data_IF_951284538493
#
_entry.id   IF_951284538493
#
_cell.length_a   1.000
_cell.length_b   1.000
_cell.length_c   1.000
_cell.angle_alpha   90.00
_cell.angle_beta   90.00
_cell.angle_gamma   90.00
#
_symmetry.space_group_name_H-M   'P 1'
#
loop_
_entity.id
_entity.type
_entity.pdbx_description
1 polymer ?
#
# COMPACT_ATOMS: atom_id res chain seq x y z
N UNK A 1 -15.99 37.31 16.52
CA UNK A 1 -15.60 36.70 17.36
C UNK A 1 -14.99 35.27 16.93
N UNK A 2 -14.14 34.81 17.56
CA UNK A 2 -13.77 33.38 17.13
C UNK A 2 -14.88 32.27 17.92
N UNK A 3 -15.10 31.85 16.79
CA UNK A 3 -16.15 30.97 17.17
C UNK A 3 -15.31 29.52 18.45
N UNK A 4 -16.06 29.39 19.62
CA UNK A 4 -15.91 28.80 20.59
C UNK A 4 -15.27 27.22 20.29
N UNK A 5 -13.93 26.93 20.12
CA UNK A 5 -13.63 25.51 20.27
C UNK A 5 -13.74 24.36 20.94
N UNK A 6 -14.66 23.85 20.36
CA UNK A 6 -15.40 22.21 20.83
C UNK A 6 -14.30 20.87 20.81
N UNK A 7 -13.80 20.50 21.83
CA UNK A 7 -13.12 19.77 22.17
C UNK A 7 -13.22 18.48 20.74
N UNK A 8 -12.18 17.94 20.28
CA UNK A 8 -11.98 16.51 19.46
C UNK A 8 -12.31 15.71 20.35
N UNK A 9 -13.03 14.65 20.24
CA UNK A 9 -13.10 13.60 21.56
C UNK A 9 -12.12 12.44 21.07
N UNK A 10 -11.27 12.23 21.66
CA UNK A 10 -9.99 11.23 21.43
C UNK A 10 -9.82 10.42 21.08
N UNK A 11 -10.66 9.76 20.45
CA UNK A 11 -10.61 8.12 19.73
C UNK A 11 -11.19 8.68 18.69
N UNK A 12 -11.68 10.07 18.00
CA UNK A 12 -11.45 10.44 16.00
C UNK A 12 -10.02 11.29 16.44
N UNK A 13 -9.49 11.81 17.44
CA UNK A 13 -7.85 12.23 16.99
C UNK A 13 -7.15 11.07 16.79
N UNK A 14 -7.22 9.72 17.76
CA UNK A 14 -6.27 9.09 17.28
C UNK A 14 -6.30 7.99 15.81
N UNK A 15 -7.59 7.89 15.24
CA UNK A 15 -8.28 7.62 14.40
C UNK A 15 -7.31 8.62 13.02
N UNK A 16 -7.35 9.87 13.54
CA UNK A 16 -7.01 10.46 12.39
C UNK A 16 -5.41 10.62 12.20
N UNK A 17 -4.60 10.43 13.22
CA UNK A 17 -3.31 10.66 13.34
C UNK A 17 -2.76 8.80 13.03
N UNK A 18 -3.49 7.85 13.39
CA UNK A 18 -3.29 6.67 12.36
C UNK A 18 -3.37 6.67 11.22
N UNK A 19 -4.57 7.05 10.61
CA UNK A 19 -4.82 7.26 9.03
C UNK A 19 -3.97 7.77 8.39
N UNK A 20 -3.37 9.05 8.86
CA UNK A 20 -2.51 10.03 8.18
C UNK A 20 -1.00 9.80 8.92
N UNK A 21 -0.77 8.48 9.54
CA UNK A 21 0.77 8.47 9.51
C UNK A 21 1.49 9.68 10.32
N UNK A 22 0.24 10.40 11.31
CA UNK A 22 1.14 11.60 12.13
C UNK A 22 1.31 12.67 11.40
N UNK A 23 1.24 12.63 10.47
CA UNK A 23 1.61 13.71 9.16
C UNK A 23 0.62 14.66 8.46
N UNK A 24 0.85 15.82 7.83
CA UNK A 24 -0.11 16.70 7.12
C UNK A 24 -0.78 15.81 5.39
N UNK A 25 -1.97 16.21 5.77
CA UNK A 25 -2.40 15.32 4.45
C UNK A 25 -1.89 15.94 3.06
N UNK A 26 -1.06 17.18 3.46
CA UNK A 26 -1.16 18.46 1.80
C UNK A 26 0.25 17.69 1.71
N UNK A 27 1.15 18.17 2.35
CA UNK A 27 2.87 18.53 2.35
C UNK A 27 3.52 17.40 3.31
N UNK A 28 2.80 16.17 3.81
CA UNK A 28 3.28 15.31 4.69
C UNK A 28 5.01 15.57 6.06
N UNK A 29 4.69 16.79 6.14
CA UNK A 29 5.37 17.02 6.91
C UNK A 29 4.80 16.47 8.34
N UNK A 30 5.31 16.49 9.70
CA UNK A 30 5.33 16.86 11.12
C UNK A 30 4.24 17.75 11.42
N UNK A 31 4.08 17.43 12.48
CA UNK A 31 3.51 18.99 13.64
C UNK A 31 2.08 19.06 12.99
N UNK A 32 1.31 18.08 13.00
CA UNK A 32 -0.22 18.25 12.59
C UNK A 32 -1.49 19.23 13.71
N UNK A 33 -2.18 19.74 12.58
CA UNK A 33 -3.45 20.70 13.50
C UNK A 33 -4.27 20.01 12.99
N UNK A 34 -5.38 19.77 13.48
CA UNK A 34 -7.05 19.38 12.98
C UNK A 34 -7.70 20.15 12.84
N UNK A 35 -7.81 20.19 11.32
CA UNK A 35 -8.89 21.19 10.58
C UNK A 35 -10.06 20.97 10.36
N UNK A 36 -11.44 21.86 10.79
CA UNK A 36 -12.36 21.15 10.67
C UNK A 36 -12.88 21.75 8.89
N UNK A 37 -13.46 20.99 8.12
CA UNK A 37 -13.32 21.20 6.27
C UNK A 37 -14.21 21.97 6.11
N UNK A 38 -15.17 22.37 7.20
CA UNK A 38 -16.35 23.11 7.44
C UNK A 38 -17.01 24.23 8.18
N UNK A 39 -15.35 24.51 8.98
CA UNK A 39 -15.07 25.51 9.72
C UNK A 39 -16.32 25.74 10.77
N UNK A 40 -16.64 24.69 11.29
CA UNK A 40 -17.63 24.12 12.45
C UNK A 40 -16.82 23.63 13.39
N UNK A 41 -16.49 24.45 14.75
CA UNK A 41 -15.40 23.11 15.29
C UNK A 41 -16.38 22.49 16.31
N UNK A 42 -17.51 22.42 16.03
CA UNK A 42 -18.55 21.41 16.89
C UNK A 42 -18.87 20.01 16.19
N UNK A 43 -18.74 20.16 14.72
CA UNK A 43 -18.48 18.98 13.89
C UNK A 43 -17.60 17.63 13.77
N UNK A 44 -17.32 17.45 14.55
CA UNK A 44 -15.95 16.13 14.88
C UNK A 44 -16.22 14.70 13.74
N UNK A 45 -16.90 14.84 12.81
CA UNK A 45 -17.59 13.57 12.14
C UNK A 45 -15.74 13.95 11.36
N UNK A 46 -14.97 11.95 11.25
CA UNK A 46 -13.76 12.08 10.99
C UNK A 46 -13.77 12.80 9.73
N UNK A 47 -14.83 12.59 8.75
CA UNK A 47 -14.42 13.03 7.41
C UNK A 47 -14.87 14.41 7.26
N UNK A 48 -15.21 15.28 8.29
CA UNK A 48 -15.07 16.80 8.27
C UNK A 48 -13.79 17.32 8.73
N UNK A 49 -13.01 16.21 9.14
CA UNK A 49 -11.85 16.71 10.00
C UNK A 49 -10.43 16.63 8.99
N UNK A 50 -9.44 17.02 8.67
CA UNK A 50 -8.25 16.72 7.87
C UNK A 50 -6.83 17.29 8.60
N UNK A 51 -5.94 16.47 8.91
CA UNK A 51 -4.79 16.95 9.99
C UNK A 51 -4.07 17.66 8.78
N UNK A 52 -3.49 18.61 9.00
CA UNK A 52 -2.47 19.91 8.44
C UNK A 52 -1.51 20.73 9.17
N UNK A 53 -0.30 20.35 8.68
CA UNK A 53 0.94 21.36 9.51
C UNK A 53 0.56 22.71 9.58
N UNK A 54 0.81 23.47 10.59
CA UNK A 54 0.55 24.96 10.75
C UNK A 54 0.67 25.78 9.12
N UNK A 55 1.57 25.57 8.47
CA UNK A 55 1.38 26.15 6.90
C UNK A 55 0.41 25.90 6.19
N UNK A 56 0.06 25.17 5.82
CA UNK A 56 -1.13 24.45 5.17
C UNK A 56 -2.54 25.20 5.85
N UNK A 57 -2.46 24.63 7.44
CA UNK A 57 -3.86 24.94 7.99
C UNK A 57 -3.80 26.53 7.73
N UNK A 58 -2.92 27.16 8.12
CA UNK A 58 -3.31 28.81 7.84
C UNK A 58 -3.43 29.09 6.50
N UNK A 59 -2.78 28.42 4.87
CA UNK A 59 -3.57 28.59 3.68
C UNK A 59 -4.80 28.07 3.77
N UNK A 60 -4.99 27.27 4.10
CA UNK A 60 -6.87 26.63 4.16
C UNK A 60 -7.71 27.99 4.60
N UNK A 61 -7.42 28.99 5.73
CA UNK A 61 -7.88 30.02 6.14
C UNK A 61 -7.83 31.00 4.98
N UNK A 62 -6.60 31.06 4.10
CA UNK A 62 -6.38 32.23 2.84
C UNK A 62 -7.13 32.18 1.83
N UNK A 63 -6.76 33.28 0.85
CA UNK A 63 -6.91 33.17 -0.48
C UNK A 63 -5.87 33.68 -1.13
N UNK A 64 -4.69 33.36 -2.30
CA UNK A 64 -4.50 33.94 -3.13
C UNK A 64 -4.61 34.34 -4.41
N UNK A 65 -3.99 35.01 -5.05
CA UNK A 65 -4.27 35.50 -6.77
C UNK A 65 -2.92 34.17 -7.44
N UNK A 66 -1.89 34.24 -6.50
CA UNK A 66 -0.43 33.32 -7.56
C UNK A 66 -0.94 31.96 -7.05
N UNK A 67 -1.09 31.71 -6.02
CA UNK A 67 -1.42 30.33 -6.23
C UNK A 67 -2.50 29.19 -6.31
N UNK A 68 -2.83 28.21 -6.14
CA UNK A 68 -4.29 27.04 -6.51
C UNK A 68 -4.75 27.47 -5.07
N UNK A 69 -5.53 27.74 -4.68
CA UNK A 69 -6.24 27.87 -3.07
C UNK A 69 -6.44 26.30 -2.64
N UNK A 70 -6.63 26.18 -1.14
CA UNK A 70 -6.71 25.26 -0.40
C UNK A 70 -8.22 24.67 -0.42
N UNK A 71 -9.25 24.83 -1.22
CA UNK A 71 -10.64 25.09 -0.98
C UNK A 71 -10.85 23.92 -0.15
N UNK A 72 -11.40 23.43 0.70
CA UNK A 72 -12.50 22.16 1.21
C UNK A 72 -12.77 20.85 0.49
N UNK A 73 -13.18 21.02 -0.76
CA UNK A 73 -13.00 20.04 -1.32
C UNK A 73 -11.79 19.47 -2.06
N UNK A 74 -10.80 20.09 -2.42
CA UNK A 74 -9.00 20.04 -2.23
C UNK A 74 -8.49 19.64 -1.35
N UNK A 75 -8.72 19.78 -0.21
CA UNK A 75 -8.48 19.56 1.31
C UNK A 75 -8.77 18.00 1.51
N UNK A 76 -10.11 17.87 0.92
CA UNK A 76 -11.16 16.05 1.15
C UNK A 76 -10.02 15.45 0.10
N UNK A 77 -9.83 15.81 -0.87
CA UNK A 77 -9.20 14.96 -2.47
C UNK A 77 -7.72 14.93 -2.19
N UNK A 78 -7.16 15.60 -1.28
CA UNK A 78 -5.57 15.34 -1.18
C UNK A 78 -6.01 14.49 0.39
N UNK A 79 -6.79 14.49 1.54
CA UNK A 79 -6.81 13.95 2.89
C UNK A 79 -6.88 12.42 2.54
N UNK A 80 -8.11 12.34 1.53
CA UNK A 80 -8.64 11.30 0.96
C UNK A 80 -7.48 10.07 0.22
N UNK A 81 -6.54 10.77 -0.64
CA UNK A 81 -5.24 10.41 -1.57
C UNK A 81 -4.50 10.11 -0.41
N UNK A 82 -4.12 10.93 0.79
CA UNK A 82 -2.88 10.57 1.57
C UNK A 82 -3.22 9.36 2.69
N UNK A 83 -4.64 9.27 2.83
CA UNK A 83 -5.60 7.92 3.69
C UNK A 83 -5.00 6.87 3.12
N UNK A 84 -5.38 7.03 1.26
CA UNK A 84 -5.30 5.73 0.85
C UNK A 84 -3.54 5.00 0.38
N UNK A 85 -2.62 6.38 0.26
CA UNK A 85 -1.45 5.96 0.47
C UNK A 85 -0.73 5.91 1.36
N UNK A 86 -1.08 5.75 2.93
CA UNK A 86 -0.38 5.48 3.54
C UNK A 86 -1.30 4.24 3.87
N UNK A 87 -2.63 3.93 3.62
CA UNK A 87 -3.25 2.55 4.08
C UNK A 87 -2.30 0.99 2.92
N UNK A 88 -2.20 1.49 1.47
CA UNK A 88 -1.57 0.79 0.48
C UNK A 88 0.08 0.80 1.21
N UNK A 89 0.92 1.83 1.97
CA UNK A 89 2.26 1.55 2.56
C UNK A 89 1.54 0.52 3.82
N UNK A 90 1.00 0.75 4.47
CA UNK A 90 0.41 -0.09 5.86
C UNK A 90 0.69 -1.38 5.05
N UNK A 91 -0.15 -1.64 3.75
CA UNK A 91 -0.18 -3.01 3.14
C UNK A 91 0.69 -3.16 2.24
N UNK A 92 1.48 -2.48 1.68
CA UNK A 92 2.55 -2.84 0.57
C UNK A 92 4.04 -2.87 1.69
N UNK A 93 3.41 -2.63 3.38
CA UNK A 93 4.99 -3.04 4.40
C UNK A 93 4.21 -4.79 5.02
N UNK A 94 3.26 -4.96 4.55
CA UNK A 94 3.08 -6.85 4.35
C UNK A 94 3.96 -7.55 3.34
N UNK A 95 3.96 -6.79 2.05
CA UNK A 95 5.06 -7.82 1.61
C UNK A 95 6.50 -7.71 2.26
N UNK A 96 6.46 -8.43 3.59
CA UNK A 96 7.65 -8.66 4.15
C UNK A 96 8.68 -8.83 3.37
N UNK A 97 10.18 -8.73 3.88
CA UNK A 97 11.77 -9.58 3.16
C UNK A 97 11.12 -11.02 3.23
N UNK A 98 10.83 -11.36 3.91
CA UNK A 98 10.51 -12.75 4.45
C UNK A 98 9.45 -13.28 3.72
N UNK A 99 8.70 -12.51 2.58
CA UNK A 99 7.79 -12.67 1.47
C UNK A 99 8.44 -13.43 0.57
N UNK A 100 9.52 -12.88 -0.23
CA UNK A 100 10.70 -12.81 -1.48
C UNK A 100 11.18 -13.86 -0.66
N UNK A 101 11.83 -14.11 0.78
CA UNK A 101 12.39 -15.32 0.55
C UNK A 101 12.01 -16.50 1.21
N UNK A 102 10.48 -16.61 1.52
CA UNK A 102 9.65 -17.54 1.91
C UNK A 102 9.53 -18.17 0.07
N UNK A 103 9.42 -17.32 -0.98
CA UNK A 103 9.19 -17.77 -2.18
C UNK A 103 10.57 -18.68 -2.47
N UNK A 104 11.86 -17.42 -2.90
CA UNK A 104 13.11 -17.67 -3.32
C UNK A 104 13.52 -19.61 -2.18
N UNK A 105 13.10 -19.52 -1.16
CA UNK A 105 13.46 -20.92 -0.21
C UNK A 105 12.52 -21.95 -0.97
N UNK A 106 11.38 -21.91 -1.17
CA UNK A 106 10.07 -22.32 -1.66
C UNK A 106 10.93 -23.01 -3.38
N UNK A 107 11.26 -22.00 -4.38
CA UNK A 107 11.92 -22.42 -5.50
C UNK A 107 13.31 -23.65 -5.57
N UNK A 108 13.70 -22.88 -4.56
CA UNK A 108 15.01 -23.52 -4.30
C UNK A 108 14.71 -24.98 -3.70
N UNK A 109 13.78 -25.42 -3.08
CA UNK A 109 13.34 -26.47 -2.69
C UNK A 109 12.93 -27.37 -3.62
N UNK A 110 11.88 -26.54 -4.30
CA UNK A 110 11.19 -27.66 -5.87
C UNK A 110 12.21 -27.76 -6.69
N UNK A 111 12.97 -26.89 -7.00
CA UNK A 111 13.98 -27.11 -7.85
C UNK A 111 13.86 -26.87 -9.17
N UNK A 112 13.77 -27.61 -10.49
CA UNK A 112 13.39 -27.65 -12.00
C UNK A 112 11.99 -26.87 -11.74
N UNK A 113 11.46 -26.64 -12.50
CA UNK A 113 10.03 -26.23 -12.78
C UNK A 113 9.61 -26.87 -13.83
N UNK A 114 7.92 -27.59 -13.95
CA UNK A 114 8.11 -27.89 -15.10
C UNK A 114 8.08 -27.14 -16.69
N UNK A 115 7.99 -25.74 -16.30
CA UNK A 115 7.95 -24.73 -17.37
C UNK A 115 8.95 -23.97 -17.31
N UNK A 116 10.05 -23.77 -18.09
CA UNK A 116 11.25 -23.02 -17.26
C UNK A 116 11.28 -21.40 -17.42
N UNK A 117 11.34 -20.72 -15.90
CA UNK A 117 11.14 -19.54 -15.76
C UNK A 117 11.41 -18.68 -16.45
N UNK A 118 12.91 -18.51 -17.15
CA UNK A 118 13.56 -17.90 -18.61
C UNK A 118 12.82 -17.74 -19.23
N UNK A 119 12.43 -19.00 -19.86
CA UNK A 119 11.14 -18.74 -20.99
C UNK A 119 10.00 -18.18 -20.59
N UNK A 120 9.37 -18.56 -19.42
CA UNK A 120 7.95 -17.97 -19.33
C UNK A 120 7.71 -16.45 -19.36
N UNK A 121 9.19 -15.79 -18.68
CA UNK A 121 9.13 -14.63 -18.03
C UNK A 121 9.51 -13.83 -19.39
N UNK A 122 10.45 -14.85 -20.54
CA UNK A 122 11.10 -14.17 -21.69
C UNK A 122 10.35 -13.61 -22.59
N UNK A 123 8.56 -14.23 -22.84
CA UNK A 123 8.08 -13.86 -23.45
C UNK A 123 7.56 -11.94 -23.23
N UNK A 124 7.52 -11.86 -22.14
CA UNK A 124 7.17 -10.63 -21.59
C UNK A 124 8.66 -9.48 -21.58
N UNK A 125 9.74 -9.78 -21.52
CA UNK A 125 10.92 -9.13 -21.60
C UNK A 125 12.12 -10.18 -21.76
N UNK A 126 12.84 -9.90 -23.05
CA UNK A 126 13.61 -11.06 -23.92
C UNK A 126 15.12 -11.04 -22.48
N UNK A 127 14.94 -10.20 -21.71
CA UNK A 127 16.55 -10.17 -20.48
C UNK A 127 16.23 -10.58 -19.68
N UNK A 128 14.64 -11.65 -19.01
CA UNK A 128 14.83 -12.51 -18.35
C UNK A 128 15.30 -13.75 -18.54
N UNK A 129 15.71 -13.85 -20.01
CA UNK A 129 16.48 -14.95 -20.76
C UNK A 129 17.72 -15.34 -20.35
N UNK A 130 18.64 -14.49 -20.19
CA UNK A 130 19.77 -14.40 -19.31
C UNK A 130 19.73 -14.50 -17.84
N UNK A 131 19.04 -14.20 -17.27
CA UNK A 131 18.68 -14.31 -15.42
C UNK A 131 18.81 -15.72 -14.71
N UNK A 132 19.28 -16.01 -13.40
CA UNK A 132 18.59 -16.66 -12.96
C UNK A 132 17.75 -16.56 -11.77
N UNK A 133 16.43 -17.92 -11.29
CA UNK A 133 14.91 -17.92 -11.18
C UNK A 133 14.98 -17.15 -9.95
N UNK A 134 16.31 -16.98 -9.16
CA UNK A 134 16.24 -15.64 -7.95
C UNK A 134 16.50 -14.12 -8.41
N UNK A 135 17.10 -14.02 -9.15
CA UNK A 135 17.02 -12.30 -10.16
C UNK A 135 16.07 -12.44 -10.84
N UNK A 136 15.14 -13.50 -11.51
CA UNK A 136 13.63 -13.05 -11.59
C UNK A 136 12.81 -12.50 -10.67
N UNK A 137 12.62 -13.59 -10.07
CA UNK A 137 11.89 -13.23 -8.58
C UNK A 137 11.99 -12.06 -8.21
N UNK A 138 13.37 -11.57 -7.63
CA UNK A 138 13.57 -9.89 -7.11
C UNK A 138 12.76 -8.79 -8.16
N UNK A 139 13.32 -9.36 -9.91
CA UNK A 139 12.48 -8.22 -10.14
C UNK A 139 11.00 -8.27 -10.69
N UNK A 140 10.44 -9.31 -10.96
CA UNK A 140 8.67 -9.50 -10.99
C UNK A 140 8.12 -9.12 -10.07
N UNK A 141 8.73 -9.51 -8.75
CA UNK A 141 8.07 -9.48 -7.42
C UNK A 141 8.51 -7.84 -6.52
N UNK A 142 9.14 -6.75 -7.57
CA UNK A 142 9.19 -5.48 -7.00
C UNK A 142 8.33 -4.94 -6.71
N UNK A 143 7.02 -5.24 -7.82
CA UNK A 143 5.77 -4.51 -7.36
C UNK A 143 5.21 -4.82 -6.04
N UNK A 144 4.64 -3.80 -6.31
CA UNK A 144 3.11 -3.94 -4.60
C UNK A 144 2.06 -3.51 -5.41
N UNK A 145 1.63 -3.67 -6.48
CA UNK A 145 0.22 -3.91 -7.26
C UNK A 145 0.09 -5.35 -6.99
N UNK A 146 -1.27 -5.68 -6.77
CA UNK A 146 -2.30 -6.83 -6.06
C UNK A 146 -2.18 -7.57 -7.35
N UNK A 147 -2.70 -7.17 -8.66
CA UNK A 147 -3.53 -7.67 -9.95
C UNK A 147 -2.02 -8.61 -10.14
N UNK A 148 -0.97 -7.51 -10.42
CA UNK A 148 0.54 -8.06 -11.12
C UNK A 148 0.52 -9.11 -9.99
N UNK A 149 0.66 -8.93 -8.54
CA UNK A 149 1.12 -10.51 -7.72
C UNK A 149 0.30 -11.18 -7.76
N UNK A 150 -0.95 -11.30 -8.07
CA UNK A 150 -1.70 -12.65 -8.19
C UNK A 150 -1.67 -13.37 -9.62
N UNK A 151 -1.30 -12.66 -10.26
CA UNK A 151 -0.88 -13.20 -11.96
C UNK A 151 0.56 -13.64 -11.62
N UNK A 152 1.50 -13.15 -10.90
CA UNK A 152 2.84 -13.68 -11.03
C UNK A 152 2.64 -14.99 -10.18
N UNK A 153 1.82 -14.86 -9.04
CA UNK A 153 1.90 -16.21 -7.76
C UNK A 153 1.05 -16.92 -9.19
N UNK A 154 0.05 -16.66 -9.25
CA UNK A 154 -0.71 -17.68 -10.38
C UNK A 154 0.41 -18.61 -11.55
N UNK A 155 1.05 -17.17 -11.96
CA UNK A 155 1.69 -18.26 -13.18
C UNK A 155 2.74 -19.28 -12.54
N UNK A 156 3.73 -19.02 -10.85
CA UNK A 156 3.86 -20.09 -10.44
C UNK A 156 3.71 -21.26 -10.24
N UNK A 157 2.13 -21.09 -9.73
CA UNK A 157 1.32 -21.88 -9.36
C UNK A 157 1.18 -22.96 -10.68
N UNK A 158 1.10 -22.51 -11.77
CA UNK A 158 0.94 -23.25 -13.08
C UNK A 158 2.60 -24.23 -13.12
N UNK A 159 3.32 -23.56 -13.28
CA UNK A 159 4.90 -23.81 -13.09
C UNK A 159 5.16 -24.62 -12.17
N UNK A 160 4.48 -25.14 -11.31
CA UNK A 160 4.89 -26.16 -10.33
C UNK A 160 3.43 -27.18 -10.10
N UNK A 161 2.76 -26.98 -10.72
CA UNK A 161 1.63 -27.73 -10.74
C UNK A 161 1.80 -28.79 -10.91
N UNK A 162 2.43 -29.88 -10.98
CA UNK A 162 3.22 -31.19 -11.08
C UNK A 162 3.16 -31.49 -9.46
N UNK A 163 4.35 -31.03 -8.86
CA UNK A 163 4.82 -30.75 -7.44
C UNK A 163 3.56 -30.42 -6.22
N UNK A 164 3.12 -29.43 -6.64
CA UNK A 164 2.12 -28.68 -6.08
C UNK A 164 0.28 -29.76 -5.10
N UNK A 165 0.68 -31.03 -5.68
CA UNK A 165 0.05 -32.21 -5.34
C UNK A 165 0.41 -32.87 -3.99
N UNK A 166 1.83 -32.50 -4.17
CA UNK A 166 1.92 -32.59 -2.08
C UNK A 166 1.56 -31.95 -1.47
N UNK A 167 0.96 -32.34 -0.21
CA UNK A 167 -0.06 -31.26 0.77
C UNK A 167 0.87 -30.71 1.28
N UNK A 168 2.27 -31.17 1.56
CA UNK A 168 3.51 -30.27 2.18
C UNK A 168 3.95 -29.18 1.37
N UNK A 169 4.11 -29.43 0.06
CA UNK A 169 4.27 -28.65 -0.63
C UNK A 169 3.30 -27.25 -0.67
N UNK A 170 2.47 -27.63 -0.89
CA UNK A 170 0.88 -26.84 -1.31
C UNK A 170 0.61 -25.90 -0.07
N UNK A 171 1.02 -26.65 1.55
CA UNK A 171 1.32 -25.73 2.56
C UNK A 171 2.14 -24.41 2.49
N UNK A 172 3.47 -24.94 2.38
CA UNK A 172 4.29 -24.17 1.85
C UNK A 172 4.14 -23.25 0.86
N UNK A 173 3.46 -23.25 -0.43
CA UNK A 173 3.11 -22.35 -1.52
C UNK A 173 2.32 -21.18 -0.45
N UNK A 174 1.00 -22.04 -0.17
CA UNK A 174 -0.08 -21.29 1.00
C UNK A 174 0.41 -20.20 1.50
N UNK A 175 1.64 -20.76 2.19
CA UNK A 175 2.16 -19.83 3.12
C UNK A 175 3.41 -18.76 2.66
N UNK A 176 3.33 -18.73 1.16
CA UNK A 176 4.17 -17.62 0.08
C UNK A 176 3.14 -16.59 -0.29
N UNK A 177 1.90 -17.24 -0.35
CA UNK A 177 0.07 -16.50 -1.16
C UNK A 177 0.34 -15.52 0.32
N UNK A 178 -0.34 -15.66 1.13
CA UNK A 178 -0.57 -15.54 2.36
C UNK A 178 0.78 -14.22 2.87
N UNK A 179 1.82 -14.44 2.58
CA UNK A 179 3.22 -13.52 2.82
C UNK A 179 3.10 -12.12 1.64
N UNK A 180 2.38 -12.74 0.44
CA UNK A 180 2.59 -11.53 -0.13
C UNK A 180 0.48 -10.48 0.15
N UNK A 181 0.18 -11.30 0.96
CA UNK A 181 -1.52 -11.04 0.97
C UNK A 181 -2.07 -11.42 -0.28
N UNK A 182 -1.93 -12.21 -0.38
CA UNK A 182 -3.04 -13.49 -1.30
C UNK A 182 -3.83 -14.44 -0.61
N UNK A 183 -5.12 -14.86 -1.05
CA UNK A 183 -5.23 -16.25 -0.15
C UNK A 183 -4.85 -16.78 -1.36
N UNK A 184 -4.71 -18.17 -1.31
CA UNK A 184 -4.19 -19.02 -2.47
C UNK A 184 -5.55 -19.42 -3.01
N UNK A 185 -6.71 -19.44 -2.66
CA UNK A 185 -7.99 -19.56 -3.12
C UNK A 185 -8.54 -18.19 -4.16
N UNK A 186 -7.92 -17.56 -3.96
CA UNK A 186 -7.81 -16.20 -5.50
C UNK A 186 -7.39 -16.47 -6.12
N UNK A 187 -6.26 -17.43 -6.50
CA UNK A 187 -5.24 -17.74 -7.81
C UNK A 187 -6.16 -18.69 -8.43
#
# INVERSE_FOLDING_TARGET
MGKKRTKIPKSVENEILSRSNNRCCICQTPFIQFHHVDENPSNNAIENIAPLCPNCHTQAHSTGKLAVNLTSKRIITLRDKWYNYCQCRKDGSNISINALLKLKNLVRLLGLADHSWSKTFGTIDPSYKQMSPDEIIDRVFSTSNRDDLTTYLDTIRGMYASKLNDISILDKFKKVCNAFGIDYDEL
#
